data_IF_735597738647
#
_entry.id   IF_735597738647
#
_cell.length_a   1.000
_cell.length_b   1.000
_cell.length_c   1.000
_cell.angle_alpha   90.00
_cell.angle_beta   90.00
_cell.angle_gamma   90.00
#
_symmetry.space_group_name_H-M   'P 1'
#
loop_
_entity.id
_entity.type
_entity.pdbx_description
1 polymer ?
#
# COMPACT_ATOMS: atom_id res chain seq x y z
N UNK A 1 26.55 12.82 19.67
CA UNK A 1 25.47 12.30 18.48
C UNK A 1 24.47 12.23 19.33
N UNK A 2 23.65 13.06 18.74
CA UNK A 2 21.54 12.91 19.97
C UNK A 2 21.35 11.72 19.02
N UNK A 3 20.49 10.93 20.09
CA UNK A 3 20.04 9.61 19.60
C UNK A 3 18.79 9.60 18.77
N UNK A 4 19.19 9.59 17.70
CA UNK A 4 18.06 9.75 16.44
C UNK A 4 16.97 8.97 16.53
N UNK A 5 17.23 7.74 17.17
CA UNK A 5 15.77 7.00 17.24
C UNK A 5 14.79 7.15 17.78
N UNK A 6 14.46 8.43 18.65
CA UNK A 6 13.29 8.44 19.32
C UNK A 6 12.80 9.94 17.76
N UNK A 7 11.62 9.61 17.08
CA UNK A 7 11.13 10.78 16.54
C UNK A 7 10.40 11.78 17.38
N UNK A 8 10.98 13.09 17.11
CA UNK A 8 10.74 13.70 18.14
C UNK A 8 9.82 13.97 18.66
N UNK A 9 9.50 13.80 19.99
CA UNK A 9 8.38 13.67 20.78
C UNK A 9 7.05 14.65 20.45
N UNK A 10 6.57 14.30 18.71
CA UNK A 10 5.25 15.12 18.51
C UNK A 10 4.51 15.14 20.14
N UNK A 11 4.34 16.56 20.52
CA UNK A 11 3.84 16.53 22.00
C UNK A 11 2.20 16.17 21.97
N UNK A 12 2.63 15.42 23.22
CA UNK A 12 1.29 14.88 24.04
C UNK A 12 -0.23 14.60 23.17
N UNK A 13 -0.66 13.61 23.72
CA UNK A 13 -1.95 13.32 23.13
C UNK A 13 -3.88 14.22 23.62
N UNK A 14 -2.96 15.36 24.31
CA UNK A 14 -3.77 16.19 24.66
C UNK A 14 -3.87 17.45 23.41
N UNK A 15 -3.53 17.62 22.55
CA UNK A 15 -3.64 18.16 21.07
C UNK A 15 -4.45 18.28 20.31
N UNK A 16 -4.77 18.70 19.53
CA UNK A 16 -5.55 18.68 18.25
C UNK A 16 -5.26 17.55 17.52
N UNK A 17 -6.04 16.69 17.16
CA UNK A 17 -5.64 15.62 16.28
C UNK A 17 -4.65 15.77 14.67
N UNK A 18 -5.60 17.18 14.25
CA UNK A 18 -5.12 17.95 13.09
C UNK A 18 -4.14 18.61 12.92
N UNK A 19 -3.75 19.13 13.96
CA UNK A 19 -1.75 19.41 14.61
C UNK A 19 -0.89 18.52 14.28
N UNK A 20 -1.18 17.65 15.12
CA UNK A 20 -0.34 16.41 14.69
C UNK A 20 -0.08 16.18 14.30
N UNK A 21 -1.12 15.70 13.17
CA UNK A 21 -1.78 14.87 11.88
C UNK A 21 -0.55 16.03 10.77
N UNK A 22 -0.70 17.35 10.95
CA UNK A 22 0.23 18.07 10.01
C UNK A 22 1.51 18.62 10.60
N UNK A 23 2.36 18.11 12.13
CA UNK A 23 3.21 17.96 12.17
C UNK A 23 3.87 16.67 12.14
N UNK A 24 3.24 15.51 12.10
CA UNK A 24 3.75 14.17 11.56
C UNK A 24 4.03 14.42 10.19
N UNK A 25 3.18 14.57 9.27
CA UNK A 25 3.46 14.71 7.38
C UNK A 25 4.66 15.84 7.08
N UNK A 26 4.47 17.47 7.87
CA UNK A 26 5.62 17.99 7.68
C UNK A 26 7.13 17.55 8.01
N UNK A 27 6.96 16.40 9.18
CA UNK A 27 8.11 15.66 9.57
C UNK A 27 8.63 14.75 8.68
N UNK A 28 7.89 14.13 8.26
CA UNK A 28 7.81 13.06 6.68
C UNK A 28 8.11 13.57 5.55
N UNK A 29 7.87 15.01 5.14
CA UNK A 29 8.38 15.63 3.96
C UNK A 29 9.63 15.82 4.63
N UNK A 30 10.02 16.19 5.18
CA UNK A 30 11.46 17.01 5.53
C UNK A 30 12.67 15.58 5.65
N UNK A 31 11.82 14.47 6.46
CA UNK A 31 12.71 13.24 5.97
C UNK A 31 12.78 12.62 4.60
N UNK A 32 11.77 13.01 3.30
CA UNK A 32 11.63 12.60 2.07
C UNK A 32 12.71 13.47 1.27
N UNK A 33 13.06 14.92 2.04
CA UNK A 33 13.67 15.24 1.28
C UNK A 33 15.53 15.31 1.64
N UNK A 34 15.71 14.98 3.21
CA UNK A 34 17.36 15.00 3.80
C UNK A 34 18.36 14.36 3.21
N UNK A 35 19.08 14.25 2.71
CA UNK A 35 20.12 13.59 2.39
C UNK A 35 20.25 12.86 1.04
N UNK A 36 19.10 13.29 0.45
CA UNK A 36 18.68 12.34 -1.05
C UNK A 36 19.16 13.81 -2.02
N UNK A 37 19.73 12.91 -2.69
CA UNK A 37 20.70 13.27 -3.98
C UNK A 37 19.93 13.17 -5.16
N UNK A 38 18.46 12.35 -5.03
CA UNK A 38 18.03 11.53 -6.20
C UNK A 38 17.16 12.81 -6.96
N UNK A 39 17.28 12.60 -8.20
CA UNK A 39 16.67 13.56 -9.11
C UNK A 39 15.97 12.79 -10.02
N UNK A 40 14.46 12.84 -10.48
CA UNK A 40 14.18 12.48 -11.72
C UNK A 40 15.06 12.54 -13.32
N UNK A 41 15.21 12.36 -13.69
CA UNK A 41 15.43 12.49 -15.14
C UNK A 41 14.68 13.43 -15.94
N UNK A 42 14.90 14.67 -16.56
CA UNK A 42 13.82 15.61 -17.09
C UNK A 42 13.74 14.60 -18.13
N UNK A 43 13.63 13.82 -18.68
CA UNK A 43 13.34 13.11 -19.60
C UNK A 43 12.27 11.87 -19.80
N UNK A 44 12.23 11.62 -18.37
CA UNK A 44 11.22 10.50 -17.19
C UNK A 44 10.08 11.21 -17.55
N UNK A 45 9.50 10.24 -18.27
CA UNK A 45 7.92 10.45 -18.61
C UNK A 45 6.54 10.27 -17.58
N UNK A 46 7.36 10.00 -16.20
CA UNK A 46 6.63 9.65 -14.91
C UNK A 46 5.78 8.85 -15.17
N UNK A 47 6.28 7.49 -15.82
CA UNK A 47 5.53 6.19 -15.96
C UNK A 47 5.10 5.78 -14.59
N UNK A 48 5.62 5.85 -13.12
CA UNK A 48 5.06 5.84 -12.13
C UNK A 48 3.61 6.67 -11.67
N UNK A 49 3.13 7.82 -12.12
CA UNK A 49 2.09 8.26 -12.58
C UNK A 49 1.30 8.23 -13.19
N UNK A 50 1.63 7.60 -14.78
CA UNK A 50 0.80 7.87 -16.16
C UNK A 50 0.27 6.23 -15.98
N UNK A 51 0.66 5.76 -15.41
CA UNK A 51 0.33 3.91 -15.82
C UNK A 51 -0.64 3.48 -15.03
N UNK A 52 -1.59 3.16 -16.28
CA UNK A 52 -2.95 2.88 -15.11
C UNK A 52 -3.21 1.15 -15.05
N UNK A 53 -2.10 0.58 -15.07
CA UNK A 53 -2.24 -0.93 -14.09
C UNK A 53 -1.24 -0.65 -12.74
N UNK A 54 -0.63 0.00 -12.54
CA UNK A 54 0.07 0.52 -11.48
C UNK A 54 -0.29 0.39 -9.91
N UNK A 55 0.16 -0.28 -9.19
CA UNK A 55 -0.72 -0.85 -8.03
C UNK A 55 0.42 0.07 -7.53
N UNK A 56 -0.21 1.15 -6.16
CA UNK A 56 0.63 1.70 -5.55
C UNK A 56 -0.64 1.45 -3.69
N UNK A 57 0.31 0.81 -2.69
CA UNK A 57 -0.73 0.81 -1.58
C UNK A 57 -0.46 2.27 -0.88
N UNK A 58 -1.38 2.53 -0.12
CA UNK A 58 -1.55 3.59 0.59
C UNK A 58 -1.46 3.95 1.77
N UNK A 59 -1.62 4.65 2.91
CA UNK A 59 -1.93 4.30 4.16
C UNK A 59 -3.19 5.29 4.44
N UNK A 60 -4.12 5.28 5.62
CA UNK A 60 -4.87 6.07 5.78
C UNK A 60 -4.07 7.67 6.39
N UNK A 61 -2.89 7.46 6.51
CA UNK A 61 -1.85 8.96 6.48
C UNK A 61 -1.71 9.50 5.44
N UNK A 62 -1.58 9.03 4.57
CA UNK A 62 -1.28 9.37 2.97
C UNK A 62 -3.12 10.22 2.80
N UNK A 63 -4.01 9.23 2.76
CA UNK A 63 -5.48 9.81 2.76
C UNK A 63 -5.47 11.02 3.61
N UNK A 64 -5.20 11.21 4.35
CA UNK A 64 -5.53 12.00 5.64
C UNK A 64 -4.80 13.26 4.97
N UNK A 65 -3.30 13.03 4.47
CA UNK A 65 -2.46 14.61 4.27
C UNK A 65 -3.09 14.79 2.89
N UNK A 66 -3.84 14.34 1.78
CA UNK A 66 -4.17 14.41 0.70
C UNK A 66 -5.57 15.53 1.29
N UNK A 67 -6.54 14.88 1.67
CA UNK A 67 -7.35 15.66 2.58
C UNK A 67 -6.90 16.97 3.16
N UNK A 68 -5.88 17.04 3.86
CA UNK A 68 -5.39 18.00 4.37
C UNK A 68 -4.81 19.08 3.53
N UNK A 69 -4.11 18.46 2.66
CA UNK A 69 -3.59 19.32 1.46
C UNK A 69 -4.31 19.93 0.35
N UNK A 70 -5.40 19.22 0.20
CA UNK A 70 -6.49 19.36 -0.95
C UNK A 70 -7.50 20.83 -0.36
N UNK A 71 -7.57 20.25 1.36
CA UNK A 71 -8.69 20.81 2.18
C UNK A 71 -10.71 20.43 2.09
N UNK A 72 -10.30 19.06 1.42
CA UNK A 72 -11.89 18.69 0.86
C UNK A 72 -11.61 17.57 2.34
N UNK A 73 -12.68 17.12 2.81
CA UNK A 73 -13.30 15.59 3.59
C UNK A 73 -12.96 14.30 2.92
N UNK A 74 -12.10 13.61 3.71
CA UNK A 74 -11.77 12.44 3.93
C UNK A 74 -12.49 11.47 2.84
N UNK A 75 -13.92 11.47 3.44
CA UNK A 75 -14.68 10.48 2.10
C UNK A 75 -14.55 10.97 0.62
N UNK A 76 -14.27 12.32 0.88
CA UNK A 76 -14.18 13.13 -1.15
C UNK A 76 -13.18 12.37 -1.47
N UNK A 77 -12.15 12.46 -0.44
CA UNK A 77 -10.68 12.56 -1.23
C UNK A 77 -11.01 10.78 -1.56
N UNK A 78 -11.22 10.05 -0.15
CA UNK A 78 -11.02 8.57 -0.61
C UNK A 78 -12.22 8.24 -1.94
N UNK A 79 -13.45 8.27 -1.81
CA UNK A 79 -14.41 8.45 -3.34
C UNK A 79 -14.09 8.49 -4.54
N UNK A 80 -12.43 9.67 -4.71
CA UNK A 80 -12.30 10.38 -6.42
C UNK A 80 -11.18 9.83 -6.40
N UNK A 81 -9.95 9.82 -5.33
CA UNK A 81 -9.02 9.02 -5.73
C UNK A 81 -8.23 7.75 -4.84
N UNK A 82 -8.67 7.33 -4.19
CA UNK A 82 -8.35 6.14 -3.40
C UNK A 82 -9.49 4.75 -3.62
N UNK A 83 -9.36 3.84 -3.35
CA UNK A 83 -9.77 2.33 -3.05
C UNK A 83 -9.87 1.36 -2.08
N UNK A 84 -10.17 0.62 -1.67
CA UNK A 84 -9.35 -0.83 -1.48
C UNK A 84 -9.16 -1.25 -2.41
N UNK A 85 -8.25 -2.26 -2.66
CA UNK A 85 -7.31 -2.87 -3.68
C UNK A 85 -6.41 -4.24 -3.19
N UNK A 86 -6.35 -5.28 -4.37
CA UNK A 86 -5.75 -6.08 -4.35
C UNK A 86 -3.96 -6.07 -4.19
N UNK A 87 -3.09 -6.52 -4.06
CA UNK A 87 -1.55 -6.18 -3.60
C UNK A 87 -1.50 -7.90 -3.86
N UNK A 88 -0.37 -8.18 -5.14
CA UNK A 88 0.58 -9.28 -4.98
C UNK A 88 1.03 -9.61 -3.23
N UNK A 89 1.05 -10.37 -3.00
CA UNK A 89 2.12 -11.31 -2.36
C UNK A 89 3.04 -11.78 -2.84
N UNK A 90 4.52 -11.47 -2.73
CA UNK A 90 5.71 -12.07 -3.43
C UNK A 90 5.63 -13.68 -3.38
N UNK A 91 4.52 -14.39 -2.86
CA UNK A 91 4.30 -15.89 -3.03
C UNK A 91 2.99 -15.54 -2.88
N UNK A 92 2.56 -17.22 -3.68
CA UNK A 92 1.35 -17.90 -3.77
C UNK A 92 0.31 -17.00 -5.08
N UNK A 93 0.49 -17.65 -6.01
CA UNK A 93 -0.30 -16.85 -7.43
C UNK A 93 -1.59 -16.81 -6.73
N UNK A 94 -2.65 -17.05 -5.67
CA UNK A 94 -3.93 -17.11 -5.85
C UNK A 94 -4.16 -16.31 -4.50
N UNK A 95 -3.00 -15.91 -3.30
CA UNK A 95 -2.91 -15.42 -2.46
C UNK A 95 -3.16 -13.57 -2.70
N UNK A 96 -3.61 -12.74 -2.58
CA UNK A 96 -3.67 -11.12 -2.69
C UNK A 96 -4.04 -10.59 -1.07
N UNK A 97 -3.23 -9.50 -0.78
CA UNK A 97 -3.35 -8.56 0.39
C UNK A 97 -4.67 -7.59 0.00
N UNK A 98 -5.67 -7.14 1.07
CA UNK A 98 -5.91 -6.19 0.70
C UNK A 98 -5.97 -5.20 1.29
N UNK A 99 -5.84 -3.87 0.66
CA UNK A 99 -5.37 -2.86 1.57
C UNK A 99 -5.56 -1.52 0.83
N UNK A 100 -5.51 -0.33 1.18
CA UNK A 100 -5.92 0.84 0.62
C UNK A 100 -4.95 0.96 -0.58
N UNK A 101 -5.35 1.50 -1.87
CA UNK A 101 -4.63 1.73 -3.37
C UNK A 101 -5.14 2.90 -3.38
N UNK A 102 -4.01 3.89 -4.48
CA UNK A 102 -4.23 4.99 -4.92
C UNK A 102 -4.80 4.61 -6.42
N UNK A 103 -5.65 4.99 -6.82
CA UNK A 103 -6.11 4.82 -8.35
C UNK A 103 -5.32 5.42 -9.04
N UNK A 104 -5.20 4.91 -10.05
CA UNK A 104 -4.46 5.58 -11.77
C UNK A 104 -5.31 5.38 -12.99
N UNK A 105 -4.70 5.92 -13.83
CA UNK A 105 -3.46 6.87 -13.77
C UNK A 105 -3.64 7.74 -12.39
N UNK A 106 -2.68 8.20 -11.73
CA UNK A 106 -2.39 9.41 -11.09
C UNK A 106 -2.76 10.12 -10.50
N UNK A 107 -4.13 10.55 -9.66
CA UNK A 107 -5.17 11.59 -10.17
C UNK A 107 -4.41 12.90 -9.47
N UNK A 108 -3.00 12.86 -9.24
CA UNK A 108 -2.81 13.90 -8.67
C UNK A 108 -1.07 14.48 -9.51
N UNK A 109 -1.44 13.88 -10.52
CA UNK A 109 -0.65 14.38 -11.82
C UNK A 109 -1.03 15.86 -12.32
N UNK A 110 -0.18 17.11 -12.48
CA UNK A 110 -0.56 18.19 -12.46
C UNK A 110 0.60 18.66 -13.38
N UNK A 111 0.83 18.78 -14.97
CA UNK A 111 1.62 19.60 -15.90
C UNK A 111 2.56 18.56 -15.35
N UNK A 112 3.19 17.28 -15.15
CA UNK A 112 4.60 16.68 -14.79
C UNK A 112 4.79 16.21 -13.79
N UNK A 113 4.01 17.09 -12.92
CA UNK A 113 4.40 17.43 -11.31
C UNK A 113 3.51 16.44 -10.39
N UNK A 114 3.96 16.11 -8.97
CA UNK A 114 3.25 15.55 -8.13
C UNK A 114 1.87 17.19 -7.48
N UNK A 115 0.30 17.29 -7.92
CA UNK A 115 -0.59 18.73 -7.48
C UNK A 115 -0.21 18.21 -5.65
N UNK A 116 -0.01 17.22 -4.94
CA UNK A 116 0.59 17.18 -3.80
C UNK A 116 1.51 16.43 -3.33
N UNK A 117 2.75 17.60 -3.78
CA UNK A 117 3.98 17.03 -3.44
C UNK A 117 4.48 17.03 -1.57
N UNK A 118 4.26 17.69 -0.78
CA UNK A 118 4.55 17.69 0.47
C UNK A 118 3.52 16.73 1.32
N UNK A 119 2.58 16.31 0.56
CA UNK A 119 1.60 15.22 1.18
C UNK A 119 1.61 14.22 0.23
N UNK A 120 2.64 13.81 -0.71
CA UNK A 120 2.48 12.57 -1.18
C UNK A 120 2.51 11.13 -0.73
N UNK A 121 1.53 10.24 -1.22
CA UNK A 121 2.11 9.06 -0.64
C UNK A 121 3.39 8.35 -0.25
N UNK A 122 3.61 7.91 1.22
CA UNK A 122 5.04 7.32 1.36
C UNK A 122 5.45 6.22 0.87
N UNK A 123 5.26 5.74 0.08
CA UNK A 123 5.81 4.60 -1.08
C UNK A 123 5.96 5.15 -2.41
N UNK A 124 5.37 6.52 -2.67
CA UNK A 124 5.63 7.30 -3.81
C UNK A 124 7.19 8.04 -3.06
N UNK A 125 6.98 8.30 -1.77
CA UNK A 125 8.06 9.30 -1.50
C UNK A 125 9.36 8.09 -1.42
N UNK A 126 9.27 6.35 -1.42
CA UNK A 126 10.10 5.94 -0.70
C UNK A 126 10.94 5.23 -2.09
N UNK A 127 9.99 5.39 -3.20
CA UNK A 127 10.68 4.73 -4.89
C UNK A 127 11.60 6.26 -5.15
N UNK A 128 13.00 5.88 -5.68
CA UNK A 128 13.67 4.35 -5.89
C UNK A 128 14.12 3.85 -4.50
N UNK A 129 14.77 4.92 -4.14
CA UNK A 129 15.86 4.56 -3.17
C UNK A 129 15.55 3.68 -2.23
N UNK A 130 14.24 3.11 -1.87
CA UNK A 130 14.17 2.31 -1.26
C UNK A 130 14.29 0.55 -1.26
N UNK A 131 14.28 0.46 -2.87
CA UNK A 131 14.65 -0.66 -3.36
C UNK A 131 15.93 -1.12 -3.21
N UNK A 132 17.11 0.36 -3.20
CA UNK A 132 18.77 0.00 -2.63
C UNK A 132 18.81 -0.17 -1.58
N UNK A 133 17.94 0.17 -0.84
CA UNK A 133 18.14 0.76 0.60
C UNK A 133 17.49 -1.50 1.03
N UNK A 134 16.80 -1.69 0.76
CA UNK A 134 16.57 -3.09 0.54
C UNK A 134 17.25 -4.33 0.07
N UNK A 135 18.12 -3.21 -1.15
CA UNK A 135 19.15 -4.69 -1.68
C UNK A 135 18.40 -5.49 -2.83
N UNK A 136 17.09 -4.61 -3.26
CA UNK A 136 16.22 -5.36 -3.72
C UNK A 136 16.34 -4.29 -5.52
N UNK A 137 17.42 -3.97 -5.88
CA UNK A 137 17.17 -2.96 -6.84
C UNK A 137 17.77 -3.24 -7.97
N UNK A 138 18.79 -4.00 -8.45
CA UNK A 138 19.00 -4.48 -9.58
C UNK A 138 18.00 -5.72 -9.80
N UNK A 139 17.29 -6.53 -8.61
CA UNK A 139 16.59 -7.56 -9.13
C UNK A 139 15.19 -7.07 -9.53
N UNK A 140 14.56 -5.60 -9.10
CA UNK A 140 13.38 -4.97 -9.47
C UNK A 140 13.79 -3.70 -10.74
N UNK A 141 14.86 -3.61 -11.07
CA UNK A 141 14.96 -2.72 -12.36
C UNK A 141 14.78 -3.81 -13.49
N UNK A 142 15.58 -5.07 -13.65
CA UNK A 142 15.05 -5.87 -14.29
C UNK A 142 13.73 -6.54 -14.94
N UNK A 143 12.97 -6.00 -14.28
CA UNK A 143 11.30 -6.41 -14.07
C UNK A 143 10.71 -5.69 -15.30
N UNK A 144 9.87 -6.55 -16.30
CA UNK A 144 9.58 -5.92 -16.96
C UNK A 144 8.54 -4.55 -16.78
N UNK A 145 7.39 -4.61 -15.61
CA UNK A 145 7.18 -3.27 -15.62
C UNK A 145 7.69 -2.20 -15.04
N UNK A 146 9.10 -2.49 -14.80
CA UNK A 146 9.90 -1.15 -14.56
C UNK A 146 10.96 -0.74 -16.14
N UNK A 147 10.37 -1.59 -16.68
CA UNK A 147 11.64 -1.06 -18.15
C UNK A 147 11.44 0.34 -18.22
N UNK A 148 10.18 1.11 -18.31
CA UNK A 148 10.21 2.46 -18.39
C UNK A 148 11.12 3.74 -17.52
N UNK A 149 11.04 3.75 -16.30
CA UNK A 149 11.65 3.81 -15.79
C UNK A 149 12.93 4.08 -15.37
N UNK A 150 13.28 5.32 -16.26
CA UNK A 150 14.64 5.82 -16.36
C UNK A 150 15.43 5.98 -14.94
N UNK A 151 14.91 6.16 -14.08
CA UNK A 151 15.74 5.73 -12.66
C UNK A 151 15.59 5.37 -12.84
N UNK A 152 15.74 4.10 -12.80
CA UNK A 152 16.55 2.26 -12.52
C UNK A 152 16.91 1.78 -14.13
N UNK A 153 18.00 2.68 -14.84
CA UNK A 153 18.47 2.21 -15.78
C UNK A 153 20.10 2.14 -15.50
N UNK A 154 20.42 3.12 -14.54
CA UNK A 154 21.33 3.08 -14.03
C UNK A 154 21.81 2.78 -12.49
N UNK A 155 23.10 3.00 -11.88
CA UNK A 155 23.53 2.63 -10.50
C UNK A 155 22.70 3.76 -9.15
N UNK A 156 21.85 3.45 -8.95
CA UNK A 156 21.60 4.32 -7.70
C UNK A 156 22.18 3.48 -6.12
N UNK A 157 22.85 4.75 -5.90
CA UNK A 157 23.32 4.56 -4.62
C UNK A 157 23.07 5.83 -3.21
N UNK A 158 22.87 4.99 -2.47
CA UNK A 158 22.66 5.59 -0.92
C UNK A 158 24.01 5.86 0.19
N UNK A 159 23.56 6.99 0.34
CA UNK A 159 24.96 7.57 1.34
C UNK A 159 25.05 6.67 2.56
N UNK A 160 25.43 6.64 3.48
CA UNK A 160 25.16 5.71 4.90
C UNK A 160 24.12 6.92 5.34
N UNK A 161 24.26 7.84 5.37
CA UNK A 161 23.39 9.07 6.42
C UNK A 161 22.03 9.12 5.35
N UNK A 162 22.00 8.77 4.34
CA UNK A 162 20.77 8.44 3.56
C UNK A 162 20.02 7.00 3.85
N UNK A 163 21.11 6.46 3.42
CA UNK A 163 20.35 5.05 4.39
C UNK A 163 19.62 4.90 5.27
N UNK A 164 20.00 5.44 6.58
CA UNK A 164 19.47 5.70 7.89
C UNK A 164 18.34 6.56 8.10
N UNK A 165 18.31 7.57 6.79
CA UNK A 165 16.86 8.27 6.77
C UNK A 165 15.75 7.29 5.98
N UNK A 166 16.19 6.42 4.96
CA UNK A 166 15.64 5.37 4.44
C UNK A 166 14.73 4.36 5.61
N UNK A 167 15.80 4.17 6.85
CA UNK A 167 15.31 3.04 7.44
C UNK A 167 13.96 3.90 8.35
N UNK A 168 14.29 5.22 8.25
CA UNK A 168 13.20 5.72 9.44
C UNK A 168 11.93 5.99 8.84
N UNK A 169 11.77 6.22 6.77
CA UNK A 169 10.57 6.45 6.59
C UNK A 169 10.18 4.56 6.35
N UNK A 170 10.53 4.07 6.03
CA UNK A 170 10.31 2.67 5.90
C UNK A 170 10.03 2.01 7.55
N UNK A 171 10.05 2.44 8.82
CA UNK A 171 9.51 2.04 9.72
C UNK A 171 8.36 3.00 10.03
N UNK A 172 8.49 4.50 9.33
CA UNK A 172 7.03 5.08 9.26
C UNK A 172 6.26 4.47 8.47
N UNK A 173 6.50 3.88 7.09
CA UNK A 173 5.23 3.09 6.45
C UNK A 173 5.03 1.63 7.03
N UNK A 174 6.09 1.19 7.62
CA UNK A 174 5.68 -0.06 8.34
C UNK A 174 4.21 0.61 9.48
N UNK A 175 4.58 1.14 10.25
CA UNK A 175 3.58 1.74 11.38
C UNK A 175 2.44 1.93 10.36
N UNK A 176 2.34 2.80 9.21
CA UNK A 176 1.50 3.46 9.05
C UNK A 176 0.19 2.45 8.29
N UNK A 177 0.89 1.35 7.66
CA UNK A 177 0.49 -0.19 7.00
C UNK A 177 -0.54 -0.53 7.91
N UNK A 178 0.28 -1.06 9.07
CA UNK A 178 -0.36 -2.07 10.07
C UNK A 178 -1.49 -1.32 10.65
N UNK A 179 -1.18 0.11 11.00
CA UNK A 179 -2.49 0.64 11.66
C UNK A 179 -3.32 1.04 11.07
N UNK A 180 -3.25 1.38 9.68
CA UNK A 180 -4.79 1.40 8.45
C UNK A 180 -5.16 0.53 8.29
N UNK A 181 -4.56 -0.99 8.02
CA UNK A 181 -4.76 -2.27 8.03
C UNK A 181 -5.76 -2.05 9.61
N UNK A 182 -5.34 -1.73 10.63
CA UNK A 182 -6.36 -2.09 11.66
C UNK A 182 -7.38 -1.52 11.84
N UNK A 183 -7.22 0.03 11.54
CA UNK A 183 -7.95 0.56 11.80
C UNK A 183 -9.36 0.18 10.90
N UNK A 184 -9.35 -0.01 9.76
CA UNK A 184 -10.03 -0.25 8.73
C UNK A 184 -10.74 -1.75 8.72
N UNK A 185 -10.21 -2.70 9.01
CA UNK A 185 -10.10 -4.39 8.99
C UNK A 185 -10.72 -4.68 10.28
N UNK A 186 -10.54 -4.06 11.92
CA UNK A 186 -9.88 -4.60 13.01
C UNK A 186 -9.10 -5.87 13.14
N UNK A 187 -8.50 -6.18 11.94
CA UNK A 187 -7.54 -7.00 12.00
C UNK A 187 -5.56 -6.35 11.58
N UNK A 188 -5.18 -6.97 11.83
CA UNK A 188 -3.30 -6.71 10.98
C UNK A 188 -3.66 -6.99 9.41
N UNK A 189 -2.68 -6.76 8.51
CA UNK A 189 -2.77 -7.41 6.94
C UNK A 189 -3.55 -8.44 6.26
N UNK A 190 -5.08 -8.38 6.12
CA UNK A 190 -5.77 -9.53 5.30
C UNK A 190 -5.72 -9.61 3.95
N UNK A 191 -5.68 -11.05 4.29
CA UNK A 191 -5.15 -11.39 2.93
C UNK A 191 -6.65 -12.41 2.52
N UNK A 192 -6.70 -12.51 1.55
CA UNK A 192 -7.44 -13.32 0.44
C UNK A 192 -6.92 -14.61 -0.14
N UNK A 193 -7.39 -15.61 -0.14
CA UNK A 193 -7.16 -17.14 -0.77
C UNK A 193 -8.22 -17.04 -1.80
N UNK A 194 -7.61 -17.06 -3.19
CA UNK A 194 -8.55 -17.42 -4.60
C UNK A 194 -8.18 -18.66 -4.86
N UNK A 195 -7.52 -19.64 -4.05
CA UNK A 195 -7.61 -21.22 -4.60
C UNK A 195 -9.06 -21.73 -4.74
N UNK A 196 -9.75 -21.28 -4.66
CA UNK A 196 -11.35 -22.12 -4.29
C UNK A 196 -11.65 -21.51 -5.64
N UNK A 197 -11.18 -20.54 -6.34
CA UNK A 197 -12.54 -20.02 -7.18
C UNK A 197 -11.21 -20.04 -8.48
N UNK A 198 -10.40 -20.83 -9.06
CA UNK A 198 -9.74 -20.40 -10.08
C UNK A 198 -10.56 -21.24 -11.13
N UNK A 199 -11.05 -22.30 -11.32
CA UNK A 199 -12.22 -22.24 -12.62
C UNK A 199 -13.19 -21.06 -12.57
N UNK A 200 -13.82 -20.25 -11.31
CA UNK A 200 -14.73 -19.21 -11.78
C UNK A 200 -14.46 -18.11 -12.11
N UNK A 201 -13.00 -18.02 -12.23
CA UNK A 201 -12.21 -16.87 -12.00
C UNK A 201 -11.10 -17.21 -13.63
N UNK A 202 -11.11 -18.19 -13.93
CA UNK A 202 -10.62 -18.58 -15.59
C UNK A 202 -11.59 -18.06 -16.07
N UNK A 203 -12.97 -18.68 -16.14
CA UNK A 203 -14.43 -18.68 -16.85
C UNK A 203 -14.03 -16.64 -16.88
N UNK A 204 -14.30 -16.49 -16.20
CA UNK A 204 -14.59 -14.68 -16.17
C UNK A 204 -13.91 -14.05 -16.90
N UNK A 205 -12.15 -14.49 -17.11
CA UNK A 205 -10.86 -14.04 -17.79
C UNK A 205 -11.63 -14.52 -18.96
N UNK A 206 -11.55 -15.89 -19.61
CA UNK A 206 -12.27 -16.18 -20.78
C UNK A 206 -13.54 -15.55 -21.23
N UNK A 207 -14.03 -14.82 -20.97
CA UNK A 207 -15.17 -14.18 -21.29
C UNK A 207 -14.89 -12.69 -21.55
N UNK A 208 -13.81 -12.16 -21.19
CA UNK A 208 -12.99 -10.52 -21.56
C UNK A 208 -12.42 -10.80 -22.32
N UNK A 209 -12.09 -11.82 -22.82
CA UNK A 209 -10.95 -11.80 -24.25
C UNK A 209 -11.59 -12.97 -25.22
N UNK A 210 -13.10 -12.85 -25.47
CA UNK A 210 -13.45 -13.34 -26.84
C UNK A 210 -13.29 -12.27 -27.99
N UNK A 211 -12.47 -11.40 -27.76
CA UNK A 211 -12.70 -10.64 -29.06
C UNK A 211 -11.22 -10.24 -29.12
N UNK A 212 -10.26 -10.36 -30.08
CA UNK A 212 -8.80 -10.54 -30.51
C UNK A 212 -7.73 -11.52 -30.25
N UNK A 213 -7.32 -12.26 -31.79
CA UNK A 213 -6.08 -12.95 -31.73
C UNK A 213 -6.01 -14.53 -31.53
N UNK A 214 -6.33 -15.15 -32.75
CA UNK A 214 -6.72 -16.64 -32.71
C UNK A 214 -4.66 -16.89 -32.45
N UNK A 215 -4.10 -16.74 -31.44
CA UNK A 215 -2.60 -17.87 -31.38
C UNK A 215 -3.54 -19.02 -29.96
N UNK A 216 -2.94 -20.21 -30.48
CA UNK A 216 -3.11 -21.18 -29.40
C UNK A 216 -2.03 -20.74 -27.74
N UNK A 217 -2.77 -20.14 -26.75
CA UNK A 217 -1.45 -20.62 -25.62
C UNK A 217 -1.28 -21.91 -24.93
N UNK A 218 -0.37 -22.49 -25.32
CA UNK A 218 0.07 -23.84 -24.45
C UNK A 218 0.41 -22.96 -22.99
N UNK A 219 -0.63 -22.37 -22.68
CA UNK A 219 0.09 -21.40 -21.25
C UNK A 219 -1.01 -21.77 -19.68
N UNK A 220 -0.35 -21.69 -18.98
CA UNK A 220 -0.79 -21.99 -17.58
C UNK A 220 -1.98 -21.01 -17.33
N UNK A 221 -2.55 -21.44 -16.06
CA UNK A 221 -3.67 -20.52 -15.50
C UNK A 221 -3.25 -19.35 -15.14
N UNK A 222 -3.58 -18.29 -15.93
CA UNK A 222 -3.16 -16.60 -15.73
C UNK A 222 -4.38 -16.56 -15.55
N UNK A 223 -4.57 -15.89 -14.80
CA UNK A 223 -5.59 -14.94 -14.35
C UNK A 223 -5.18 -13.17 -14.10
N UNK A 224 -5.97 -12.63 -15.23
CA UNK A 224 -5.30 -10.96 -15.23
C UNK A 224 -5.86 -10.32 -13.58
N UNK A 225 -4.73 -9.84 -13.12
CA UNK A 225 -5.27 -8.75 -11.78
C UNK A 225 -6.46 -7.99 -11.92
N UNK A 226 -6.85 -7.54 -13.33
CA UNK A 226 -8.38 -6.80 -13.27
C UNK A 226 -9.19 -7.82 -12.89
N UNK A 227 -9.25 -8.97 -13.44
CA UNK A 227 -10.43 -10.19 -12.97
C UNK A 227 -10.59 -10.68 -11.66
N UNK A 228 -9.23 -10.59 -10.68
CA UNK A 228 -9.31 -10.79 -9.69
C UNK A 228 -10.05 -9.37 -8.55
N UNK A 229 -9.60 -8.32 -9.05
CA UNK A 229 -9.86 -6.65 -8.27
C UNK A 229 -11.16 -6.73 -8.46
N UNK A 230 -11.78 -6.94 -10.19
CA UNK A 230 -13.29 -6.82 -10.13
C UNK A 230 -14.50 -7.97 -9.40
N UNK A 231 -13.82 -8.87 -9.53
CA UNK A 231 -14.73 -10.20 -8.72
C UNK A 231 -14.37 -9.72 -7.08
N UNK A 232 -12.96 -8.97 -6.44
CA UNK A 232 -13.26 -8.85 -5.24
C UNK A 232 -14.09 -7.65 -5.18
N UNK A 233 -14.20 -6.71 -6.09
CA UNK A 233 -14.90 -5.67 -5.52
C UNK A 233 -16.57 -5.50 -5.60
N UNK A 234 -16.91 -6.50 -6.76
CA UNK A 234 -18.52 -7.07 -6.62
C UNK A 234 -18.91 -8.06 -5.64
N UNK A 235 -17.80 -9.40 -5.30
CA UNK A 235 -18.15 -10.34 -4.44
C UNK A 235 -17.81 -10.30 -3.06
N UNK A 236 -16.74 -9.50 -2.72
CA UNK A 236 -16.09 -9.63 -1.44
C UNK A 236 -16.19 -8.31 -0.75
N UNK A 237 -15.74 -7.09 -1.33
CA UNK A 237 -15.93 -5.72 -0.66
C UNK A 237 -16.93 -5.90 0.03
N UNK A 238 -18.44 -6.21 -0.07
CA UNK A 238 -19.32 -5.99 0.44
C UNK A 238 -19.70 -6.44 1.62
N UNK A 239 -18.75 -7.48 2.22
CA UNK A 239 -18.49 -8.58 3.03
C UNK A 239 -17.76 -8.27 4.25
N UNK A 240 -17.94 -8.05 5.40
CA UNK A 240 -17.09 -8.12 6.41
C UNK A 240 -15.87 -9.01 6.40
N UNK A 241 -14.60 -8.61 6.86
CA UNK A 241 -14.47 -7.30 7.51
C UNK A 241 -14.38 -5.56 6.48
N UNK A 242 -14.62 -5.77 5.35
CA UNK A 242 -13.96 -5.06 4.38
C UNK A 242 -15.43 -3.87 4.17
N UNK A 243 -16.85 -4.04 4.14
CA UNK A 243 -18.03 -4.13 4.54
C UNK A 243 -18.38 -2.52 4.81
N UNK A 244 -17.22 -2.11 5.99
CA UNK A 244 -17.79 -0.88 6.80
C UNK A 244 -16.71 0.07 6.24
N UNK A 245 -15.96 -0.14 5.25
CA UNK A 245 -14.33 0.65 4.98
C UNK A 245 -15.10 2.11 4.73
N UNK A 246 -16.07 2.40 3.69
CA UNK A 246 -16.62 3.76 3.65
C UNK A 246 -16.86 4.57 5.25
N UNK A 247 -17.57 4.56 5.80
CA UNK A 247 -18.56 4.45 6.65
C UNK A 247 -16.87 5.25 7.82
N UNK A 248 -16.16 3.92 7.74
CA UNK A 248 -14.84 4.31 9.30
C UNK A 248 -14.00 5.54 8.37
N UNK A 249 -13.87 5.44 6.90
CA UNK A 249 -13.38 6.69 6.09
C UNK A 249 -14.19 7.41 6.18
N UNK A 250 -15.12 8.41 6.68
CA UNK A 250 -16.18 9.10 6.78
C UNK A 250 -16.04 9.76 8.34
N UNK A 251 -16.27 8.47 9.43
CA UNK A 251 -15.75 8.99 10.31
C UNK A 251 -14.30 9.84 10.62
N UNK A 252 -13.37 9.77 9.93
CA UNK A 252 -12.26 10.43 10.34
C UNK A 252 -12.18 12.07 9.82
N UNK A 253 -13.52 12.46 9.22
CA UNK A 253 -13.73 14.07 9.20
C UNK A 253 -13.90 14.22 10.72
N UNK A 254 -14.37 13.64 11.49
CA UNK A 254 -14.85 13.92 13.00
C UNK A 254 -13.50 13.98 13.70
N UNK A 255 -13.37 14.83 14.67
CA UNK A 255 -12.37 15.14 15.62
C UNK A 255 -12.22 14.10 16.66
N UNK A 256 -13.22 13.32 16.56
CA UNK A 256 -13.42 12.09 17.77
C UNK A 256 -13.08 10.64 17.41
N UNK A 257 -12.94 10.83 15.37
CA UNK A 257 -12.82 10.08 14.52
C UNK A 257 -11.27 10.08 14.40
N UNK A 258 -10.76 11.08 14.33
CA UNK A 258 -9.34 11.25 14.07
C UNK A 258 -8.95 11.05 15.52
N UNK A 259 -9.05 11.27 16.31
CA UNK A 259 -8.40 11.41 18.03
C UNK A 259 -8.45 10.04 18.16
N UNK A 260 -9.31 8.91 17.55
CA UNK A 260 -9.08 7.63 17.51
C UNK A 260 -8.46 6.55 16.88
N UNK A 261 -7.96 7.45 15.82
CA UNK A 261 -7.50 6.62 14.94
C UNK A 261 -5.65 7.05 15.20
N UNK A 262 -6.09 8.67 16.10
CA UNK A 262 -4.20 8.91 16.23
C UNK A 262 -3.84 7.77 17.61
N UNK A 263 -5.09 7.57 18.44
CA UNK A 263 -5.38 6.67 20.03
C UNK A 263 -4.06 5.26 19.32
N UNK A 264 -4.77 4.51 18.45
CA UNK A 264 -4.30 3.52 17.62
C UNK A 264 -2.79 3.84 17.19
N UNK A 265 -2.34 4.57 16.81
CA UNK A 265 -1.49 5.25 16.08
C UNK A 265 -0.13 4.95 16.88
N UNK A 266 -0.70 6.39 18.05
CA UNK A 266 0.80 5.91 19.37
C UNK A 266 0.66 4.77 20.36
N UNK A 267 -0.07 3.87 20.12
CA UNK A 267 0.06 2.70 20.43
C UNK A 267 0.69 1.70 20.54
N UNK A 268 1.92 1.49 21.10
CA UNK A 268 3.06 0.85 20.44
C UNK A 268 3.28 0.02 21.11
N UNK A 269 2.55 -0.51 21.83
CA UNK A 269 1.73 -2.15 22.94
C UNK A 269 1.25 -3.14 21.24
N UNK A 270 0.30 -2.33 20.58
CA UNK A 270 -0.69 -2.50 19.58
C UNK A 270 0.66 -2.31 18.71
N UNK A 271 0.93 -1.95 18.20
CA UNK A 271 2.19 -1.89 16.77
C UNK A 271 2.81 -3.41 17.53
N UNK A 272 3.17 -3.17 18.34
CA UNK A 272 4.21 -4.71 18.46
C UNK A 272 3.56 -5.63 18.61
N UNK A 273 2.05 -6.16 18.96
CA UNK A 273 1.50 -7.07 18.71
C UNK A 273 0.86 -7.12 17.24
N UNK A 274 1.02 -5.91 16.78
CA UNK A 274 0.47 -6.22 15.12
C UNK A 274 1.68 -6.49 14.61
N UNK A 275 2.61 -6.25 14.54
CA UNK A 275 4.07 -6.98 14.00
C UNK A 275 4.60 -8.21 14.39
N UNK A 276 4.27 -8.56 15.32
CA UNK A 276 4.32 -10.46 15.60
C UNK A 276 3.60 -10.99 15.08
N UNK A 277 1.97 -10.27 15.11
CA UNK A 277 0.86 -11.20 14.13
C UNK A 277 1.09 -11.60 12.77
N UNK A 278 1.83 -10.64 12.01
CA UNK A 278 2.57 -10.34 10.77
C UNK A 278 3.34 -11.48 10.60
N UNK A 279 4.28 -12.14 11.50
CA UNK A 279 5.37 -12.72 11.41
C UNK A 279 5.32 -14.23 11.69
N UNK A 280 4.57 -14.71 12.26
CA UNK A 280 3.89 -15.59 12.83
C UNK A 280 2.54 -16.60 11.78
N UNK A 281 1.82 -16.35 11.85
CA UNK A 281 0.36 -16.49 11.01
C UNK A 281 -0.44 -15.50 10.59
N UNK A 282 -0.68 -15.21 9.14
CA UNK A 282 -1.49 -14.22 8.65
C UNK A 282 -3.04 -14.94 8.45
N UNK A 283 -3.90 -13.84 9.08
CA UNK A 283 -5.20 -13.82 8.25
C UNK A 283 -5.61 -13.72 7.16
N UNK A 284 -5.87 -15.04 6.66
CA UNK A 284 -6.14 -15.82 5.39
C UNK A 284 -8.00 -15.85 5.58
N UNK A 285 -8.13 -14.91 4.26
CA UNK A 285 -10.17 -15.29 4.69
C UNK A 285 -10.46 -16.05 3.41
N UNK A 286 -11.23 -16.79 2.67
CA UNK A 286 -11.58 -17.85 1.19
C UNK A 286 -12.62 -17.86 1.70
N UNK A 287 -13.35 -17.01 0.32
CA UNK A 287 -14.86 -16.83 0.00
C UNK A 287 -15.22 -18.73 -0.68
N UNK A 288 -16.57 -18.78 0.47
CA UNK A 288 -17.19 -19.76 0.58
C UNK A 288 -18.63 -19.46 0.54
N UNK A 289 -19.71 -19.98 -0.24
CA UNK A 289 -20.89 -19.85 -0.62
C UNK A 289 -21.78 -18.41 -0.24
N UNK A 290 -20.73 -17.55 -0.40
CA UNK A 290 -21.97 -15.79 0.09
C UNK A 290 -20.69 -15.64 1.03
N UNK A 291 -19.92 -16.37 1.88
CA UNK A 291 -19.47 -15.59 2.76
C UNK A 291 -17.81 -15.82 2.78
N UNK A 292 -17.40 -15.02 3.54
CA UNK A 292 -15.83 -14.84 4.16
C UNK A 292 -15.49 -15.95 5.54
N UNK A 293 -14.49 -17.16 5.62
CA UNK A 293 -14.12 -17.88 6.04
C UNK A 293 -12.74 -17.82 6.37
N UNK A 294 -12.62 -17.10 7.56
CA UNK A 294 -11.32 -17.04 8.57
C UNK A 294 -10.38 -18.07 8.86
N UNK A 295 -9.14 -17.97 8.56
CA UNK A 295 -8.32 -19.16 8.67
C UNK A 295 -6.53 -18.84 9.04
N UNK A 296 -6.48 -18.31 10.09
CA UNK A 296 -4.65 -18.07 10.33
C UNK A 296 -3.68 -19.39 10.15
N UNK A 297 -2.90 -18.72 9.02
CA UNK A 297 -1.75 -19.65 8.26
C UNK A 297 -0.58 -18.93 8.30
N UNK A 298 0.44 -19.96 7.95
CA UNK A 298 1.68 -19.45 7.75
C UNK A 298 1.97 -18.98 6.34
N UNK A 299 1.89 -17.97 5.76
CA UNK A 299 2.86 -17.33 4.65
C UNK A 299 3.79 -17.83 3.88
N UNK A 300 4.82 -18.41 5.20
CA UNK A 300 5.77 -18.86 4.25
C UNK A 300 5.30 -20.62 3.77
N UNK A 301 6.06 -20.78 2.70
CA UNK A 301 6.22 -22.32 2.18
C UNK A 301 6.45 -23.42 3.24
N UNK A 302 5.51 -24.19 3.61
CA UNK A 302 5.91 -25.36 4.02
C UNK A 302 7.47 -25.55 4.12
N UNK A 303 8.48 -25.43 4.98
CA UNK A 303 9.77 -26.07 5.09
C UNK A 303 9.76 -27.47 4.51
N UNK A 304 10.33 -27.90 3.27
CA UNK A 304 10.20 -28.86 2.83
C UNK A 304 10.73 -29.38 3.93
N UNK A 305 10.12 -30.37 4.55
CA UNK A 305 10.44 -31.54 5.36
C UNK A 305 11.05 -32.38 4.35
N UNK A 306 12.31 -32.26 3.24
CA UNK A 306 12.91 -33.33 3.08
C UNK A 306 13.71 -34.41 4.71
N UNK A 307 12.85 -35.11 4.75
CA UNK A 307 13.27 -36.48 5.48
C UNK A 307 14.16 -37.17 4.78
#
# INVERSE_FOLDING_TARGET
MKDLRKMPALSSPAGDPREWLTAYLRHRARLASLESDFQCPPACTRPGCRNPDLQVQVSLVDLLGAALHREEPESAIYRRHYSLGLFANDRDDWIRMVALKLKKPCPFLEDDLCGIYPARPLPCVLFPEYLVYQGQFEESAGKEHFRDYLCLRGPLLLSPARAQVMGKLAGMWERESLISSFYLFNHGPCHLDFGNLIDELLHAAGSQGAGESGESPESGRFIPHQVLEGFFLERIAGLPPFSGVSEKIQSLHTREGQAQFLQLFQDDRLLKKLKRSGDDRALVFRFVKGKLQAQRRSLLPPAYKYY
#
